data_IF_958766676662
#
_entry.id   IF_958766676662
#
_cell.length_a   1.000
_cell.length_b   1.000
_cell.length_c   1.000
_cell.angle_alpha   90.00
_cell.angle_beta   90.00
_cell.angle_gamma   90.00
#
_symmetry.space_group_name_H-M   'P 1'
#
loop_
_entity.id
_entity.type
_entity.pdbx_description
1 polymer ?
#
# COMPACT_ATOMS: atom_id res chain seq x y z
N UNK A 1 -22.06 27.03 11.25
CA UNK A 1 -22.78 27.57 9.95
C UNK A 1 -21.42 28.66 9.72
N UNK A 2 -20.81 28.14 8.57
CA UNK A 2 -19.96 29.53 8.00
C UNK A 2 -20.57 30.43 7.50
N UNK A 3 -20.32 31.90 7.91
CA UNK A 3 -20.84 32.80 7.54
C UNK A 3 -20.98 33.24 6.13
N UNK A 4 -21.66 33.33 5.16
CA UNK A 4 -21.94 33.82 4.12
C UNK A 4 -21.50 34.79 4.13
N UNK A 5 -20.22 35.63 3.61
CA UNK A 5 -19.45 36.45 3.51
C UNK A 5 -18.72 35.87 2.11
N UNK A 6 -18.87 36.85 1.02
CA UNK A 6 -18.30 37.05 -0.50
C UNK A 6 -16.99 36.13 -1.03
N UNK A 7 -17.14 35.15 -0.91
CA UNK A 7 -15.74 34.37 -1.23
C UNK A 7 -15.03 34.72 -2.72
N UNK A 8 -14.15 35.92 -1.81
CA UNK A 8 -13.03 36.54 -3.07
C UNK A 8 -12.54 35.27 -3.75
N UNK A 9 -12.50 35.12 -5.37
CA UNK A 9 -12.30 34.15 -6.02
C UNK A 9 -10.68 33.98 -5.27
N UNK A 10 -10.73 32.58 -5.27
CA UNK A 10 -9.05 32.36 -4.95
C UNK A 10 -7.97 32.76 -6.40
N UNK A 11 -7.35 33.18 -5.61
CA UNK A 11 -5.93 33.71 -6.88
C UNK A 11 -4.43 32.58 -6.93
N UNK A 12 -4.73 31.88 -8.01
CA UNK A 12 -2.79 31.04 -7.48
C UNK A 12 -1.68 31.83 -8.40
N UNK A 13 -2.45 33.54 -8.69
CA UNK A 13 -0.98 34.37 -8.44
C UNK A 13 -0.08 34.63 -7.75
N UNK A 14 -1.44 34.37 -6.31
CA UNK A 14 -0.21 35.06 -4.92
C UNK A 14 0.61 33.49 -5.19
N UNK A 15 -0.05 32.46 -5.10
CA UNK A 15 0.90 31.61 -4.90
C UNK A 15 2.27 31.34 -5.83
N UNK A 16 1.94 31.79 -6.91
CA UNK A 16 3.27 32.08 -7.91
C UNK A 16 3.63 32.72 -7.52
N UNK A 17 3.61 34.27 -6.90
CA UNK A 17 4.91 35.14 -6.82
C UNK A 17 5.73 34.51 -5.61
N UNK A 18 5.51 33.62 -4.93
CA UNK A 18 5.95 33.32 -3.73
C UNK A 18 7.05 31.74 -4.27
N UNK A 19 6.28 31.02 -4.72
CA UNK A 19 6.60 29.88 -5.14
C UNK A 19 7.08 29.39 -6.98
N UNK A 20 7.01 30.74 -7.63
CA UNK A 20 7.43 30.48 -9.03
C UNK A 20 7.01 29.49 -9.66
N UNK A 21 8.03 29.00 -10.28
CA UNK A 21 7.99 28.01 -11.61
C UNK A 21 7.52 26.47 -10.96
N UNK A 22 7.35 26.28 -9.47
CA UNK A 22 7.28 25.19 -8.59
C UNK A 22 5.70 24.98 -8.83
N UNK A 23 4.95 25.88 -9.14
CA UNK A 23 3.50 26.10 -9.44
C UNK A 23 2.38 25.85 -10.60
N UNK A 24 1.92 24.69 -10.90
CA UNK A 24 1.70 24.59 -12.55
C UNK A 24 0.04 24.35 -12.53
N UNK A 25 -0.47 24.91 -13.14
CA UNK A 25 -1.71 24.78 -13.55
C UNK A 25 -1.97 24.20 -15.11
N UNK A 26 -1.09 23.09 -15.52
CA UNK A 26 -0.96 22.76 -16.55
C UNK A 26 -1.69 21.56 -17.12
N UNK A 27 -2.88 21.77 -17.43
CA UNK A 27 -4.30 20.50 -18.07
C UNK A 27 -3.49 19.00 -17.55
N UNK A 28 -2.56 18.79 -18.50
CA UNK A 28 -2.01 17.42 -18.28
C UNK A 28 -1.63 17.27 -16.72
N UNK A 29 -0.81 17.94 -16.26
CA UNK A 29 -0.54 17.57 -14.70
C UNK A 29 -1.23 17.51 -13.67
N UNK A 30 -2.18 18.54 -13.53
CA UNK A 30 -3.40 18.56 -13.12
C UNK A 30 -4.92 17.04 -13.39
N UNK A 31 -4.84 17.06 -14.51
CA UNK A 31 -5.17 15.82 -14.87
C UNK A 31 -4.54 14.27 -14.44
N UNK A 32 -2.63 14.29 -14.26
CA UNK A 32 -2.19 13.28 -13.88
C UNK A 32 -2.87 13.50 -12.01
N UNK A 33 -2.29 14.44 -11.63
CA UNK A 33 -2.45 14.70 -9.82
C UNK A 33 -4.01 14.69 -9.46
N UNK A 34 -5.37 14.31 -10.55
CA UNK A 34 -6.48 13.82 -10.36
C UNK A 34 -7.19 12.64 -10.68
N UNK A 35 -5.91 11.53 -11.13
CA UNK A 35 -6.57 10.59 -10.85
C UNK A 35 -6.08 9.34 -10.16
N UNK A 36 -6.75 8.17 -9.98
CA UNK A 36 -5.85 7.10 -8.80
C UNK A 36 -6.73 5.71 -9.50
N UNK A 37 -5.98 4.75 -9.41
CA UNK A 37 -6.19 3.75 -10.27
C UNK A 37 -7.68 3.02 -9.57
N UNK A 38 -7.77 2.45 -8.73
CA UNK A 38 -8.95 2.15 -8.05
C UNK A 38 -9.92 3.11 -8.27
N UNK A 39 -10.23 4.15 -8.69
CA UNK A 39 -11.26 4.71 -8.28
C UNK A 39 -11.73 5.93 -9.61
N UNK A 40 -12.81 5.75 -10.46
CA UNK A 40 -13.28 5.73 -11.69
C UNK A 40 -13.26 7.27 -12.31
N UNK A 41 -13.44 8.00 -10.98
CA UNK A 41 -13.19 9.67 -11.59
C UNK A 41 -12.21 10.09 -11.77
N UNK A 42 -11.76 11.03 -12.73
CA UNK A 42 -10.42 11.86 -12.78
C UNK A 42 -11.61 13.14 -12.35
N UNK A 43 -10.52 13.48 -11.33
CA UNK A 43 -10.88 14.65 -10.39
C UNK A 43 -9.83 15.92 -10.24
N UNK A 44 -9.64 16.66 -10.99
CA UNK A 44 -8.02 17.50 -11.14
C UNK A 44 -7.94 18.77 -10.04
N UNK A 45 -6.74 18.63 -8.98
CA UNK A 45 -7.00 19.79 -8.35
C UNK A 45 -7.03 20.86 -9.00
N UNK A 46 -7.26 21.94 -8.62
CA UNK A 46 -7.08 23.65 -8.70
C UNK A 46 -5.41 23.76 -9.50
N UNK A 47 -4.68 23.36 -8.58
CA UNK A 47 -3.38 23.94 -9.03
C UNK A 47 -2.21 22.36 -8.48
N UNK A 48 -1.11 22.20 -9.02
CA UNK A 48 -0.18 21.69 -8.33
C UNK A 48 1.47 22.14 -7.67
N UNK A 49 1.88 21.91 -6.94
CA UNK A 49 3.00 22.70 -6.52
C UNK A 49 3.95 21.58 -5.96
N UNK A 50 4.98 21.88 -6.80
CA UNK A 50 6.18 20.81 -6.65
C UNK A 50 7.08 21.09 -5.40
N UNK A 51 6.95 20.89 -4.24
CA UNK A 51 8.05 21.35 -3.31
C UNK A 51 9.15 20.76 -3.35
N UNK A 52 10.53 21.50 -3.46
CA UNK A 52 12.11 20.83 -3.70
C UNK A 52 12.38 20.52 -1.89
N UNK A 53 11.46 21.47 -0.83
CA UNK A 53 12.36 21.86 0.62
C UNK A 53 11.14 21.70 1.80
N UNK A 54 11.42 21.71 2.82
CA UNK A 54 10.37 22.01 3.79
C UNK A 54 10.13 23.51 4.22
N UNK A 55 10.54 24.40 3.24
CA UNK A 55 10.23 25.62 2.99
C UNK A 55 9.49 25.75 2.28
N UNK A 56 9.27 25.33 1.17
CA UNK A 56 8.46 25.33 0.05
C UNK A 56 7.06 25.01 0.58
N UNK A 57 7.02 23.26 1.46
CA UNK A 57 5.98 22.78 1.98
C UNK A 57 5.38 23.76 3.16
N UNK A 58 6.07 24.16 3.53
CA UNK A 58 5.60 25.47 4.59
C UNK A 58 4.85 26.61 4.12
N UNK A 59 5.80 27.53 3.29
CA UNK A 59 5.11 28.39 2.50
C UNK A 59 3.55 28.13 1.77
N UNK A 60 3.43 26.65 1.21
CA UNK A 60 2.45 26.28 0.45
C UNK A 60 1.28 26.32 1.54
N UNK A 61 1.61 25.75 2.62
CA UNK A 61 0.51 25.47 4.32
C UNK A 61 0.14 26.49 4.22
N UNK A 62 0.97 27.56 4.59
CA UNK A 62 0.91 28.91 5.09
C UNK A 62 -0.45 29.79 3.90
N UNK A 63 -0.02 29.36 2.55
CA UNK A 63 -0.84 30.13 1.39
C UNK A 63 -2.58 29.42 1.51
N UNK A 64 -2.73 28.47 1.92
CA UNK A 64 -3.56 26.91 1.65
C UNK A 64 -4.58 27.96 3.33
N UNK A 65 -3.95 27.83 4.55
CA UNK A 65 -4.54 28.28 5.68
C UNK A 65 -5.24 29.84 5.28
N UNK A 66 -4.42 30.82 4.98
CA UNK A 66 -4.82 32.01 4.25
C UNK A 66 -6.12 32.11 2.97
N UNK A 67 -5.94 31.48 2.20
CA UNK A 67 -7.18 31.35 1.12
C UNK A 67 -8.11 30.57 1.96
N UNK A 68 -7.97 29.28 2.66
CA UNK A 68 -9.03 28.33 3.14
C UNK A 68 -9.06 27.14 1.92
N UNK A 69 -7.44 27.26 1.30
CA UNK A 69 -8.14 25.80 -0.10
C UNK A 69 -7.35 25.06 0.99
N UNK A 70 -7.95 23.70 0.77
CA UNK A 70 -7.51 22.27 0.89
C UNK A 70 -6.57 22.10 0.49
N UNK A 71 -5.27 20.75 0.90
CA UNK A 71 -4.22 20.31 0.14
C UNK A 71 -4.14 18.45 0.22
N UNK A 72 -3.51 18.58 -0.99
CA UNK A 72 -3.19 16.55 -1.19
C UNK A 72 -2.18 16.60 -1.00
N UNK A 73 -1.72 16.04 0.13
CA UNK A 73 -0.15 15.34 -0.15
C UNK A 73 0.18 14.56 -1.48
N UNK A 74 1.23 14.63 -2.12
CA UNK A 74 1.19 13.33 -3.10
C UNK A 74 2.50 12.77 -3.37
N UNK A 75 2.86 11.61 -3.31
CA UNK A 75 3.86 11.33 -3.95
C UNK A 75 4.47 10.62 -5.10
N UNK A 76 4.12 9.32 -5.32
CA UNK A 76 4.65 8.60 -6.53
C UNK A 76 3.33 8.49 -7.28
N UNK A 77 2.12 8.59 -6.53
CA UNK A 77 0.65 8.78 -7.81
C UNK A 77 0.34 7.25 -7.68
N UNK A 78 1.18 6.16 -6.50
CA UNK A 78 0.28 4.88 -6.59
C UNK A 78 -0.54 4.37 -5.74
N UNK A 79 -1.10 5.53 -5.17
CA UNK A 79 -2.81 5.17 -4.18
C UNK A 79 -3.79 4.79 -4.84
N UNK A 80 -4.73 3.94 -4.11
CA UNK A 80 -5.41 3.11 -4.91
C UNK A 80 -7.36 3.75 -4.28
N UNK A 81 -7.33 3.98 -2.91
CA UNK A 81 -8.76 3.95 -2.85
C UNK A 81 -9.32 5.40 -2.96
N UNK A 82 -8.67 6.38 -3.88
CA UNK A 82 -9.22 7.52 -4.28
C UNK A 82 -8.65 8.94 -2.81
N UNK A 83 -7.85 8.36 -2.78
CA UNK A 83 -6.76 8.91 -1.93
C UNK A 83 -5.67 10.10 -2.37
N UNK A 84 -5.90 10.54 -3.46
CA UNK A 84 -5.09 11.01 -4.55
C UNK A 84 -6.05 12.36 -4.86
N UNK A 85 -7.07 11.71 -4.91
CA UNK A 85 -8.06 13.07 -5.47
C UNK A 85 -8.97 13.85 -5.13
N UNK A 86 -9.25 15.30 -5.23
CA UNK A 86 -10.29 15.70 -4.79
C UNK A 86 -12.05 15.03 -3.64
N UNK A 87 -11.86 15.33 -2.65
CA UNK A 87 -12.91 15.09 -2.34
C UNK A 87 -14.53 15.06 -3.17
N UNK A 88 -14.68 15.95 -3.85
CA UNK A 88 -15.68 16.38 -4.57
C UNK A 88 -14.94 16.75 -6.04
N UNK A 89 -15.80 16.50 -6.88
CA UNK A 89 -15.84 17.42 -8.22
C UNK A 89 -15.46 19.01 -8.20
N UNK A 90 -14.66 19.47 -8.44
CA UNK A 90 -14.28 20.85 -8.50
C UNK A 90 -14.28 21.52 -6.96
N UNK A 91 -14.11 20.84 -6.29
CA UNK A 91 -13.74 21.20 -4.92
C UNK A 91 -12.10 22.00 -5.20
N UNK A 92 -11.86 23.00 -4.90
CA UNK A 92 -10.55 24.09 -5.08
C UNK A 92 -9.68 23.44 -4.26
N UNK A 93 -9.21 22.49 -4.38
CA UNK A 93 -7.65 21.98 -3.45
C UNK A 93 -6.72 22.21 -4.26
N UNK A 94 -5.56 22.34 -3.61
CA UNK A 94 -4.25 21.84 -4.21
C UNK A 94 -3.38 20.47 -4.10
N UNK A 95 -2.80 20.18 -5.00
CA UNK A 95 -2.26 19.08 -4.91
C UNK A 95 -0.72 19.40 -4.37
N UNK A 96 0.00 19.01 -3.16
CA UNK A 96 1.46 19.01 -3.23
C UNK A 96 2.31 18.36 -3.31
N UNK A 97 2.78 18.07 -4.79
CA UNK A 97 4.10 16.83 -4.96
C UNK A 97 5.01 17.10 -4.15
N UNK A 98 5.77 15.85 -3.58
CA UNK A 98 6.38 15.47 -2.85
C UNK A 98 7.90 14.79 -3.87
N UNK A 99 7.62 14.84 -5.02
CA UNK A 99 8.56 13.65 -6.00
C UNK A 99 10.07 14.51 -6.31
N UNK A 100 10.18 15.96 -5.92
CA UNK A 100 11.25 16.01 -5.89
C UNK A 100 12.22 16.48 -4.77
N UNK A 101 11.49 15.95 -3.28
CA UNK A 101 12.40 15.72 -2.62
C UNK A 101 12.96 14.45 -2.33
N UNK A 102 13.68 13.80 -3.07
CA UNK A 102 13.91 12.58 -3.53
C UNK A 102 15.36 12.27 -3.03
N UNK A 103 16.04 12.56 -2.09
CA UNK A 103 17.73 12.84 -1.51
C UNK A 103 17.74 11.39 -0.38
N UNK A 104 19.04 10.77 -0.84
CA UNK A 104 19.37 10.21 0.39
C UNK A 104 20.08 11.47 1.52
N UNK A 105 19.29 11.55 2.78
CA UNK A 105 20.17 12.65 3.23
C UNK A 105 21.49 11.75 4.47
N UNK A 106 21.55 10.40 4.37
CA UNK A 106 22.47 9.85 5.37
C UNK A 106 22.26 7.80 5.69
N UNK A 107 23.12 7.34 5.55
CA UNK A 107 23.50 5.96 5.60
C UNK A 107 23.75 5.81 6.45
N UNK A 108 23.89 4.88 7.82
CA UNK A 108 24.18 4.62 8.71
C UNK A 108 24.24 2.96 9.04
N UNK A 109 24.97 2.31 7.90
CA UNK A 109 25.31 1.08 7.81
C UNK A 109 25.43 0.31 9.30
N UNK A 110 26.08 0.69 9.94
CA UNK A 110 26.96 0.21 11.49
C UNK A 110 25.51 0.10 12.39
N UNK A 111 24.70 0.92 12.14
CA UNK A 111 23.36 1.50 12.97
C UNK A 111 22.04 0.76 12.15
N UNK A 112 21.97 0.00 11.08
CA UNK A 112 20.93 -0.20 10.08
C UNK A 112 19.97 0.33 9.92
N UNK A 113 20.23 1.46 9.57
CA UNK A 113 19.36 2.73 9.13
C UNK A 113 19.34 3.69 7.90
N UNK A 114 19.06 4.17 7.25
CA UNK A 114 19.00 5.46 6.22
C UNK A 114 17.80 6.53 6.84
N UNK A 115 18.58 8.00 6.10
CA UNK A 115 17.60 9.08 6.39
C UNK A 115 17.43 9.61 4.75
N UNK A 116 15.27 9.71 4.75
CA UNK A 116 15.78 9.74 3.16
C UNK A 116 14.36 11.17 3.08
N UNK A 117 14.70 12.05 2.43
CA UNK A 117 13.30 12.57 1.73
C UNK A 117 11.72 11.58 0.85
N UNK A 118 11.10 12.18 1.45
CA UNK A 118 9.79 11.54 0.97
C UNK A 118 9.21 10.94 -0.08
N UNK A 119 9.81 11.95 -1.29
CA UNK A 119 9.77 11.30 -2.53
C UNK A 119 10.53 10.62 -3.12
N UNK A 120 11.68 9.99 -2.41
CA UNK A 120 12.67 9.02 -3.00
C UNK A 120 11.53 7.47 -3.03
N UNK A 121 12.01 6.73 -4.10
CA UNK A 121 11.02 5.24 -4.37
C UNK A 121 11.76 4.23 -3.89
N UNK A 122 11.01 3.37 -3.03
CA UNK A 122 11.79 2.16 -2.35
C UNK A 122 12.82 1.57 -3.72
N UNK A 123 12.74 1.45 -4.62
CA UNK A 123 13.83 0.79 -6.16
C UNK A 123 15.02 2.14 -5.82
N UNK A 124 14.78 3.33 -5.57
CA UNK A 124 16.01 4.13 -6.12
C UNK A 124 16.92 4.38 -5.17
N UNK A 125 15.83 3.92 -3.66
CA UNK A 125 16.76 3.86 -2.28
C UNK A 125 17.69 2.41 -2.00
N UNK A 126 16.48 1.15 -2.38
CA UNK A 126 17.30 -0.06 -2.56
C UNK A 126 18.76 -0.10 -3.56
N UNK A 127 18.39 1.26 -5.02
CA UNK A 127 19.99 1.28 -5.98
C UNK A 127 21.04 1.94 -5.04
N UNK A 128 20.53 2.96 -4.07
CA UNK A 128 21.25 3.81 -3.40
C UNK A 128 22.68 2.82 -2.35
N UNK A 129 21.58 2.31 -2.00
CA UNK A 129 22.25 0.77 -0.80
C UNK A 129 22.59 -0.23 -1.27
N UNK A 130 22.91 -0.81 -2.57
CA UNK A 130 23.37 -2.01 -3.17
C UNK A 130 24.82 -2.47 -3.03
N UNK A 131 25.63 -1.25 -2.21
CA UNK A 131 27.26 -1.58 -1.90
C UNK A 131 27.38 -1.56 -0.70
N UNK A 132 26.32 -1.60 0.52
CA UNK A 132 26.30 -1.39 1.86
C UNK A 132 25.85 -3.04 2.50
N UNK A 133 25.34 -3.96 1.53
CA UNK A 133 24.43 -5.49 2.38
C UNK A 133 23.49 -5.63 3.03
N UNK A 134 22.68 -4.12 2.84
CA UNK A 134 21.74 -3.80 3.46
C UNK A 134 20.68 -3.35 2.32
N UNK A 135 19.66 -3.76 2.56
CA UNK A 135 17.75 -3.31 2.02
C UNK A 135 17.17 -2.71 2.80
N UNK A 136 15.89 -1.91 1.90
CA UNK A 136 14.82 -1.85 2.73
C UNK A 136 13.44 -2.83 2.12
N UNK A 137 12.93 -3.38 3.24
CA UNK A 137 12.30 -4.56 2.81
C UNK A 137 10.87 -4.12 2.20
N UNK A 138 10.28 -3.26 2.94
CA UNK A 138 8.73 -2.96 2.25
C UNK A 138 8.57 -2.55 1.04
N UNK A 139 7.62 -3.65 0.29
CA UNK A 139 7.95 -3.62 -1.36
C UNK A 139 6.31 -4.19 -1.79
N UNK A 140 5.78 -3.07 -1.67
CA UNK A 140 4.23 -2.82 -2.37
C UNK A 140 4.23 -3.10 -3.31
N UNK A 141 3.29 -3.20 -4.31
CA UNK A 141 3.27 -4.23 -5.78
C UNK A 141 3.92 -2.80 -7.01
N UNK A 142 3.47 -1.47 -6.31
CA UNK A 142 4.08 -0.20 -7.00
C UNK A 142 5.20 0.14 -6.36
N UNK A 143 6.01 1.00 -7.58
CA UNK A 143 7.22 1.65 -7.12
C UNK A 143 7.02 2.85 -6.12
N UNK A 144 6.52 2.70 -5.36
CA UNK A 144 6.05 3.60 -4.24
C UNK A 144 7.12 4.59 -3.72
N UNK A 145 6.71 6.13 -3.17
CA UNK A 145 7.54 6.89 -2.59
C UNK A 145 7.49 6.63 -0.96
N UNK A 146 8.69 6.88 -0.12
CA UNK A 146 8.70 6.28 0.91
C UNK A 146 7.97 7.18 1.88
N UNK A 147 7.67 7.84 1.40
CA UNK A 147 6.46 8.88 2.09
C UNK A 147 5.57 8.97 2.03
N UNK A 148 4.66 8.15 0.90
CA UNK A 148 3.62 7.93 0.58
C UNK A 148 3.45 6.64 1.24
N UNK A 149 4.39 5.78 1.20
CA UNK A 149 4.62 4.25 2.16
C UNK A 149 4.19 4.66 3.29
N UNK A 150 4.78 5.37 3.64
CA UNK A 150 4.37 5.76 5.34
C UNK A 150 3.29 6.42 5.89
N UNK A 151 2.61 7.39 4.40
CA UNK A 151 1.58 8.26 4.83
C UNK A 151 0.33 6.48 4.48
N UNK A 152 0.44 6.26 4.30
CA UNK A 152 -0.47 4.90 4.11
C UNK A 152 -0.94 3.73 4.58
N UNK A 153 0.84 3.69 5.71
CA UNK A 153 1.11 2.43 6.54
C UNK A 153 0.91 1.42 5.07
N UNK A 154 2.05 1.01 4.12
CA UNK A 154 2.09 0.04 3.29
C UNK A 154 2.75 -1.19 3.74
N UNK A 155 2.52 -2.38 3.06
CA UNK A 155 3.19 -3.65 3.34
C UNK A 155 3.39 -3.63 2.25
N UNK A 156 3.33 -5.27 1.94
CA UNK A 156 3.72 -5.97 0.77
C UNK A 156 4.19 -7.43 0.83
N UNK A 157 4.38 -7.46 -0.21
CA UNK A 157 5.10 -9.32 -0.24
C UNK A 157 6.05 -9.94 1.01
N UNK A 158 7.28 -8.95 1.00
CA UNK A 158 7.93 -9.14 2.28
C UNK A 158 7.71 -9.08 4.00
N UNK A 159 6.54 -8.59 4.49
CA UNK A 159 5.81 -7.71 5.62
C UNK A 159 5.62 -9.27 6.30
N UNK A 160 5.24 -10.27 6.26
CA UNK A 160 5.36 -11.19 6.91
C UNK A 160 6.48 -11.78 7.66
N UNK A 161 7.76 -11.37 6.79
CA UNK A 161 9.06 -11.58 7.52
C UNK A 161 9.48 -9.93 8.26
N UNK A 162 9.53 -9.13 7.38
CA UNK A 162 10.23 -7.69 8.25
C UNK A 162 8.99 -6.67 8.40
N UNK A 163 8.03 -6.96 8.78
CA UNK A 163 7.07 -6.39 9.35
C UNK A 163 6.68 -4.85 7.81
N UNK A 164 5.74 -4.56 7.73
CA UNK A 164 5.42 -3.01 7.20
C UNK A 164 6.26 -1.52 7.34
N UNK A 165 5.03 -0.58 6.96
CA UNK A 165 5.89 0.87 7.44
C UNK A 165 5.87 1.15 8.66
N UNK A 166 5.29 1.03 9.83
CA UNK A 166 4.66 1.21 10.76
C UNK A 166 6.18 0.49 11.29
N UNK A 167 6.80 -0.89 11.28
CA UNK A 167 7.82 -1.58 12.45
C UNK A 167 9.21 -0.93 11.41
N UNK A 168 8.97 -0.31 10.12
CA UNK A 168 10.47 -0.13 8.98
C UNK A 168 10.54 1.48 9.67
N UNK A 169 9.85 2.44 10.13
CA UNK A 169 9.90 3.51 9.87
C UNK A 169 10.26 4.12 11.62
N UNK A 170 11.56 4.51 11.94
CA UNK A 170 12.30 4.54 13.28
C UNK A 170 12.18 6.28 13.67
N UNK A 171 11.97 6.98 12.44
CA UNK A 171 11.32 8.34 12.93
C UNK A 171 11.25 9.30 11.88
N UNK A 172 9.96 10.21 11.81
CA UNK A 172 9.57 10.98 10.87
C UNK A 172 9.80 12.42 11.16
N UNK A 173 9.92 13.23 10.34
CA UNK A 173 9.84 15.22 10.61
C UNK A 173 8.74 15.29 9.26
N UNK A 174 7.61 16.03 9.82
CA UNK A 174 6.41 16.13 9.63
C UNK A 174 6.12 17.81 9.90
N UNK A 175 5.11 17.93 9.09
CA UNK A 175 4.36 20.18 8.87
C UNK A 175 3.31 20.02 8.83
N UNK A 176 2.85 20.25 9.99
CA UNK A 176 1.22 20.53 10.28
C UNK A 176 0.31 21.38 10.02
N UNK A 177 -0.41 21.27 9.93
CA UNK A 177 -1.16 22.67 9.56
C UNK A 177 -0.76 23.73 9.58
N UNK A 178 -0.46 24.52 10.76
CA UNK A 178 -0.37 25.58 11.06
C UNK A 178 1.12 26.08 10.89
N UNK A 179 2.27 25.52 10.13
CA UNK A 179 3.12 25.13 9.63
C UNK A 179 4.40 25.11 10.39
N UNK A 180 4.02 24.28 12.11
CA UNK A 180 5.14 23.78 12.76
C UNK A 180 5.50 22.70 12.14
N UNK A 181 7.00 22.11 12.36
CA UNK A 181 7.91 21.42 12.09
C UNK A 181 8.22 20.22 13.31
N UNK A 182 7.34 18.78 13.08
CA UNK A 182 7.36 18.25 14.12
C UNK A 182 8.50 17.47 13.75
N UNK A 183 9.75 16.43 14.72
CA UNK A 183 10.47 15.50 15.06
C UNK A 183 9.88 14.53 15.57
N UNK A 184 9.53 13.30 15.03
CA UNK A 184 8.98 12.23 16.15
C UNK A 184 9.54 11.09 15.78
N UNK A 185 9.59 9.90 16.93
CA UNK A 185 10.43 8.91 16.97
C UNK A 185 11.77 9.32 16.97
N UNK A 186 13.19 8.13 17.06
CA UNK A 186 14.04 8.27 17.74
C UNK A 186 14.86 7.46 16.28
N UNK A 187 15.81 7.36 15.89
CA UNK A 187 17.05 6.31 15.41
C UNK A 187 17.67 5.27 15.83
N UNK A 188 16.58 4.89 16.84
CA UNK A 188 16.54 3.62 18.01
C UNK A 188 15.61 2.34 17.37
N UNK A 189 16.09 1.14 17.82
CA UNK A 189 15.09 0.21 17.95
C UNK A 189 14.33 -0.15 19.03
N UNK A 190 14.02 0.56 19.63
CA UNK A 190 13.00 0.68 20.75
C UNK A 190 13.26 1.77 21.67
N UNK A 191 12.43 1.91 22.12
CA UNK A 191 11.97 3.32 23.30
C UNK A 191 10.42 2.85 23.94
N UNK A 192 10.50 3.31 24.97
CA UNK A 192 9.18 3.87 26.10
C UNK A 192 9.29 5.12 26.71
N UNK A 193 10.01 5.91 26.25
CA UNK A 193 9.64 7.37 26.26
C UNK A 193 8.57 8.35 25.57
N UNK A 194 7.57 8.69 26.53
CA UNK A 194 6.51 9.19 25.72
C UNK A 194 5.57 8.40 25.44
N UNK A 195 4.54 9.49 24.74
CA UNK A 195 3.42 8.57 23.32
C UNK A 195 3.92 8.27 22.58
N UNK A 196 4.12 7.60 21.74
CA UNK A 196 4.30 6.84 20.12
C UNK A 196 3.49 7.69 19.41
N UNK A 197 3.95 9.09 19.27
CA UNK A 197 2.99 10.36 18.55
C UNK A 197 3.46 9.54 16.73
N UNK A 198 4.63 9.30 16.65
CA UNK A 198 5.40 8.61 14.99
C UNK A 198 3.75 8.07 14.32
N UNK A 199 3.39 6.83 15.35
CA UNK A 199 2.44 6.03 14.69
C UNK A 199 0.97 6.32 14.36
N UNK A 200 0.43 7.81 14.61
CA UNK A 200 -0.39 9.07 14.38
C UNK A 200 -0.17 8.91 13.34
N UNK A 201 0.91 9.21 12.97
CA UNK A 201 1.27 9.89 11.31
C UNK A 201 1.14 8.58 10.00
N UNK A 202 2.00 7.63 10.85
CA UNK A 202 1.80 6.21 9.80
C UNK A 202 0.77 5.99 9.53
N UNK A 203 -0.17 5.64 8.01
CA UNK A 203 -1.21 5.47 8.10
C UNK A 203 -2.00 6.62 7.79
N UNK A 204 -1.63 7.90 8.17
CA UNK A 204 -2.70 8.71 8.03
C UNK A 204 -2.83 9.06 6.94
N UNK A 205 -2.87 8.74 5.66
CA UNK A 205 -2.90 9.99 4.33
C UNK A 205 -2.53 11.43 4.38
N UNK A 206 -1.89 11.84 5.01
CA UNK A 206 -1.75 13.08 4.79
C UNK A 206 -2.42 14.08 5.29
N UNK A 207 -3.20 13.21 6.41
CA UNK A 207 -4.63 14.34 7.17
C UNK A 207 -4.24 14.95 8.27
N UNK A 208 -2.96 14.34 8.77
CA UNK A 208 -2.86 14.94 10.34
C UNK A 208 -1.37 15.71 9.90
N UNK A 209 -0.55 15.64 8.77
CA UNK A 209 0.97 16.53 8.94
C UNK A 209 1.22 16.03 7.07
N UNK A 210 2.08 16.66 6.94
CA UNK A 210 3.00 16.51 5.78
C UNK A 210 4.66 16.09 6.01
N UNK A 211 4.80 14.34 5.49
CA UNK A 211 5.73 13.82 5.60
C UNK A 211 7.19 14.80 5.00
N UNK A 212 7.92 15.29 5.60
CA UNK A 212 9.58 16.12 4.82
C UNK A 212 10.67 15.14 5.34
N UNK A 213 10.39 13.98 6.09
CA UNK A 213 11.36 13.18 6.06
C UNK A 213 11.40 12.10 6.79
N UNK A 214 12.07 10.55 6.47
CA UNK A 214 11.54 9.68 7.20
C UNK A 214 13.04 8.71 7.25
N UNK A 215 13.06 8.28 8.58
CA UNK A 215 14.12 7.42 9.10
C UNK A 215 13.60 6.20 9.08
N UNK A 216 14.43 5.35 7.95
CA UNK A 216 13.61 3.80 7.88
C UNK A 216 15.25 2.96 8.43
N UNK A 217 14.19 1.68 8.72
CA UNK A 217 15.19 0.95 9.16
C UNK A 217 15.49 -0.15 7.94
N UNK A 218 16.87 -0.54 8.02
CA UNK A 218 17.18 -1.28 6.79
C UNK A 218 17.87 -2.72 7.82
N UNK A 219 17.99 -3.79 6.72
CA UNK A 219 17.66 -5.33 7.17
C UNK A 219 18.93 -6.31 6.05
N UNK A 220 20.20 -6.82 6.88
CA UNK A 220 21.06 -7.75 6.02
C UNK A 220 20.08 -7.86 4.77
N UNK A 221 20.78 -7.81 3.59
CA UNK A 221 20.33 -9.08 2.38
C UNK A 221 20.76 -10.37 3.16
N UNK A 222 19.49 -11.13 2.97
CA UNK A 222 20.21 -12.59 3.13
C UNK A 222 20.98 -13.09 1.88
N UNK A 223 21.68 -14.33 2.83
CA UNK A 223 22.91 -15.12 1.82
C UNK A 223 22.06 -16.06 1.04
N UNK A 224 21.30 -16.82 1.84
CA UNK A 224 20.62 -17.62 1.18
C UNK A 224 19.01 -17.40 0.69
N UNK A 225 18.47 -17.62 -0.22
CA UNK A 225 17.28 -17.78 -0.67
C UNK A 225 16.73 -18.53 -1.61
N UNK A 226 15.46 -19.17 -1.11
CA UNK A 226 14.73 -20.33 -1.94
C UNK A 226 13.59 -20.05 -2.00
N UNK A 227 12.74 -20.40 -3.50
CA UNK A 227 11.50 -20.50 -3.02
C UNK A 227 10.90 -21.42 -3.98
N UNK A 228 9.65 -21.67 -3.56
CA UNK A 228 8.55 -22.69 -3.71
C UNK A 228 7.48 -22.07 -4.64
N UNK A 229 7.42 -23.06 -6.08
CA UNK A 229 6.16 -22.98 -6.48
C UNK A 229 5.42 -24.47 -6.32
N UNK A 230 3.83 -24.37 -5.39
CA UNK A 230 3.15 -25.35 -5.04
C UNK A 230 1.58 -25.12 -5.61
N UNK A 231 0.98 -26.22 -6.23
CA UNK A 231 -0.09 -26.03 -6.99
C UNK A 231 -1.06 -26.92 -5.87
N UNK A 232 -2.21 -26.70 -6.02
CA UNK A 232 -3.25 -27.16 -5.17
C UNK A 232 -4.75 -27.57 -5.41
N UNK A 233 -5.48 -28.40 -5.31
CA UNK A 233 -6.54 -29.40 -5.88
C UNK A 233 -7.95 -28.18 -5.86
N UNK A 234 -7.89 -27.10 -4.96
CA UNK A 234 -8.59 -25.66 -4.47
C UNK A 234 -7.71 -24.78 -3.72
N UNK A 235 -8.43 -23.22 -3.78
CA UNK A 235 -7.78 -22.45 -3.56
C UNK A 235 -7.96 -22.49 -1.81
N UNK A 236 -8.78 -23.04 -1.38
CA UNK A 236 -9.10 -23.29 0.04
C UNK A 236 -7.94 -24.54 0.50
N UNK A 237 -7.51 -25.16 -0.09
CA UNK A 237 -6.60 -26.13 0.69
C UNK A 237 -5.11 -25.48 0.22
N UNK A 238 -4.76 -24.82 -0.86
CA UNK A 238 -3.89 -23.57 -0.87
C UNK A 238 -4.12 -22.90 0.69
N UNK A 239 -4.75 -22.11 0.57
CA UNK A 239 -4.78 -21.18 2.07
C UNK A 239 -4.63 -22.07 3.34
N UNK A 240 -5.43 -23.28 3.07
CA UNK A 240 -5.28 -23.93 4.87
C UNK A 240 -3.57 -24.32 5.03
N UNK A 241 -2.79 -24.84 3.67
CA UNK A 241 -1.18 -25.11 3.49
C UNK A 241 -0.56 -23.91 4.02
N UNK A 242 -1.02 -22.62 3.68
CA UNK A 242 -0.23 -21.67 3.99
C UNK A 242 -0.67 -21.37 5.40
N UNK A 243 -2.06 -21.51 6.26
CA UNK A 243 -1.39 -21.25 7.51
C UNK A 243 -0.79 -22.87 8.00
N UNK A 244 -1.09 -23.39 7.77
CA UNK A 244 -0.17 -24.41 8.06
C UNK A 244 1.52 -24.30 8.28
N UNK A 245 2.00 -23.85 7.18
CA UNK A 245 3.27 -23.33 7.13
C UNK A 245 3.82 -21.95 7.81
N UNK A 246 2.89 -20.66 8.11
CA UNK A 246 2.78 -19.99 9.19
C UNK A 246 2.50 -20.39 10.81
N UNK A 247 1.75 -21.60 11.26
CA UNK A 247 2.04 -21.83 12.49
C UNK A 247 2.66 -22.95 12.78
N UNK A 248 3.64 -23.59 11.80
CA UNK A 248 4.99 -24.00 12.12
C UNK A 248 6.16 -23.55 12.59
N UNK A 249 6.30 -22.25 12.57
CA UNK A 249 7.63 -21.34 13.03
C UNK A 249 8.49 -21.57 12.14
N UNK A 250 8.16 -21.56 10.57
CA UNK A 250 9.21 -21.50 9.47
C UNK A 250 9.45 -20.02 9.36
N UNK A 251 10.80 -19.82 9.35
CA UNK A 251 11.06 -18.26 8.89
C UNK A 251 10.96 -17.86 7.68
N UNK A 252 9.35 -17.65 6.63
CA UNK A 252 9.50 -17.75 5.66
C UNK A 252 8.94 -16.11 5.60
N UNK A 253 9.77 -15.81 4.40
CA UNK A 253 10.21 -14.87 4.16
C UNK A 253 8.76 -13.62 3.16
N UNK A 254 7.98 -14.82 2.41
CA UNK A 254 7.01 -14.07 1.65
C UNK A 254 6.25 -15.45 0.89
N UNK A 255 4.95 -15.23 1.23
CA UNK A 255 3.77 -16.29 1.19
C UNK A 255 2.70 -15.80 0.50
N UNK A 256 2.58 -15.78 -1.18
CA UNK A 256 1.50 -15.47 -2.03
C UNK A 256 1.00 -16.55 -2.59
N UNK A 257 -0.50 -16.69 -3.07
CA UNK A 257 -1.46 -17.25 -3.16
C UNK A 257 -1.53 -16.18 -4.32
N UNK A 258 -2.31 -17.25 -5.40
CA UNK A 258 -2.43 -16.67 -6.79
C UNK A 258 -3.67 -17.94 -6.91
N UNK A 259 -4.80 -18.23 -7.67
CA UNK A 259 -6.18 -18.92 -7.84
C UNK A 259 -5.64 -18.92 -9.80
N UNK A 260 -6.81 -20.22 -9.97
CA UNK A 260 -6.75 -20.61 -10.89
C UNK A 260 -6.90 -19.33 -12.39
N UNK A 261 -7.80 -18.66 -11.81
CA UNK A 261 -7.84 -17.64 -13.10
C UNK A 261 -6.24 -16.72 -13.42
N UNK A 262 -5.79 -16.46 -12.68
CA UNK A 262 -4.63 -15.50 -12.14
C UNK A 262 -3.38 -16.50 -13.08
N UNK A 263 -3.24 -17.80 -12.66
CA UNK A 263 -2.51 -19.00 -13.56
C UNK A 263 -2.45 -19.10 -14.84
N UNK A 264 -4.04 -18.90 -15.08
CA UNK A 264 -4.08 -19.04 -16.85
C UNK A 264 -3.62 -17.75 -17.60
N UNK A 265 -4.27 -16.14 -16.67
CA UNK A 265 -3.73 -14.98 -17.47
C UNK A 265 -2.27 -15.33 -17.52
N UNK A 266 -1.73 -15.44 -16.24
CA UNK A 266 -0.19 -15.67 -16.20
C UNK A 266 0.43 -16.30 -17.23
N UNK A 267 -0.03 -17.96 -18.00
CA UNK A 267 0.25 -18.49 -19.04
C UNK A 267 0.34 -17.96 -20.05
N UNK A 268 -0.56 -17.20 -20.61
CA UNK A 268 -0.92 -16.38 -21.56
C UNK A 268 -0.38 -15.17 -22.02
N UNK A 269 0.33 -14.60 -20.88
CA UNK A 269 0.56 -13.39 -20.99
C UNK A 269 2.52 -13.59 -21.20
N UNK A 270 2.90 -13.99 -20.67
CA UNK A 270 3.89 -14.82 -19.94
C UNK A 270 4.59 -15.59 -20.94
N UNK A 271 3.63 -16.51 -21.54
CA UNK A 271 4.24 -17.99 -22.40
C UNK A 271 4.29 -19.10 -21.76
N UNK A 272 3.72 -18.91 -19.92
CA UNK A 272 4.09 -19.99 -19.03
C UNK A 272 3.02 -21.57 -19.47
N UNK A 273 4.19 -22.20 -19.13
CA UNK A 273 2.85 -23.88 -19.21
C UNK A 273 2.72 -24.60 -17.23
N UNK A 274 2.11 -23.33 -16.78
CA UNK A 274 1.67 -24.08 -15.70
C UNK A 274 0.19 -24.82 -15.76
N UNK A 275 0.04 -25.38 -14.43
CA UNK A 275 -1.11 -26.42 -14.65
C UNK A 275 -1.58 -25.11 -13.96
N UNK A 276 -2.91 -24.64 -14.37
CA UNK A 276 -4.11 -23.96 -14.43
C UNK A 276 -4.69 -24.29 -12.86
N UNK A 277 -3.92 -24.50 -11.33
CA UNK A 277 -4.47 -24.44 -10.37
C UNK A 277 -4.20 -23.22 -9.68
N UNK A 278 -4.45 -22.99 -8.49
CA UNK A 278 -4.10 -22.62 -7.30
C UNK A 278 -2.82 -22.51 -6.48
N UNK A 279 -2.43 -21.66 -6.47
CA UNK A 279 -0.59 -21.32 -6.62
C UNK A 279 -0.03 -21.09 -5.60
N UNK A 280 0.79 -21.07 -4.62
CA UNK A 280 1.18 -21.13 -3.62
C UNK A 280 2.90 -20.18 -4.19
N UNK A 281 3.00 -19.20 -3.94
CA UNK A 281 4.54 -18.99 -4.39
C UNK A 281 5.18 -18.47 -2.33
N UNK A 282 6.46 -19.19 -2.07
CA UNK A 282 6.79 -18.99 -0.71
C UNK A 282 8.36 -18.98 -0.91
N UNK A 283 8.41 -18.05 -0.13
CA UNK A 283 10.19 -18.17 0.21
C UNK A 283 10.95 -17.79 1.40
N UNK A 284 11.71 -18.14 1.22
CA UNK A 284 12.62 -18.72 2.48
C UNK A 284 14.04 -18.14 2.28
N UNK A 285 14.21 -16.97 3.25
CA UNK A 285 15.79 -16.81 3.54
C UNK A 285 16.04 -16.79 4.51
N UNK A 286 17.61 -17.76 4.47
CA UNK A 286 18.26 -18.22 6.11
C UNK A 286 20.11 -17.42 5.44
N UNK A 287 20.49 -17.94 6.92
CA UNK A 287 21.41 -17.05 6.75
C UNK A 287 22.69 -18.22 6.59
N UNK A 288 22.14 -19.82 6.24
CA UNK A 288 23.53 -20.53 6.00
C UNK A 288 22.75 -22.05 5.12
N UNK A 289 23.27 -22.53 4.04
CA UNK A 289 22.68 -23.25 3.14
C UNK A 289 22.22 -24.65 3.69
N UNK A 290 22.88 -25.08 5.08
CA UNK A 290 22.17 -26.80 5.71
C UNK A 290 20.18 -25.66 6.47
N UNK A 291 20.47 -25.09 6.73
CA UNK A 291 19.35 -24.22 7.36
C UNK A 291 18.26 -23.82 6.42
N UNK A 292 18.15 -23.47 5.34
CA UNK A 292 17.23 -23.09 4.44
C UNK A 292 16.98 -24.54 3.49
N UNK A 293 17.63 -25.46 2.98
CA UNK A 293 17.31 -26.81 2.54
C UNK A 293 16.48 -27.55 4.02
N UNK A 294 16.88 -27.44 5.04
CA UNK A 294 15.58 -28.29 6.12
C UNK A 294 14.26 -27.32 5.93
N UNK A 295 14.37 -25.85 6.29
CA UNK A 295 13.32 -25.12 6.07
C UNK A 295 11.97 -25.61 4.90
N UNK A 296 12.79 -26.01 3.73
CA UNK A 296 12.39 -26.11 2.52
C UNK A 296 12.09 -27.65 2.77
N UNK A 297 12.89 -28.36 2.95
CA UNK A 297 12.21 -29.86 3.40
C UNK A 297 10.74 -29.65 4.02
N UNK A 298 10.74 -29.43 5.15
CA UNK A 298 9.91 -29.28 6.32
C UNK A 298 8.45 -28.14 5.47
N UNK A 299 9.09 -26.95 4.82
CA UNK A 299 7.96 -26.65 4.62
C UNK A 299 7.11 -27.84 3.09
N UNK A 300 8.16 -28.41 2.26
CA UNK A 300 7.31 -29.17 1.59
C UNK A 300 6.71 -30.57 2.09
N UNK A 301 6.78 -30.91 3.19
CA UNK A 301 6.48 -31.91 4.08
C UNK A 301 5.15 -31.46 4.40
N UNK A 302 4.70 -30.40 4.85
CA UNK A 302 3.35 -29.85 5.40
C UNK A 302 2.88 -29.12 4.35
N UNK A 303 3.19 -29.30 3.09
CA UNK A 303 2.66 -28.78 1.96
C UNK A 303 1.24 -30.08 1.22
N UNK A 304 2.60 -31.15 1.00
CA UNK A 304 2.04 -32.51 0.54
C UNK A 304 0.78 -33.16 1.72
N UNK A 305 1.51 -33.03 3.16
CA UNK A 305 -0.05 -33.26 4.38
C UNK A 305 -0.96 -32.33 3.82
N UNK A 306 -0.97 -30.90 3.53
CA UNK A 306 -2.28 -30.16 3.05
C UNK A 306 -2.23 -30.73 1.95
N UNK A 307 -2.35 -31.63 0.87
CA UNK A 307 -2.55 -31.91 -0.47
C UNK A 307 -2.25 -31.47 -1.71
N UNK A 308 -0.51 -30.35 -1.44
CA UNK A 308 -0.24 -30.30 -2.38
C UNK A 308 0.08 -30.76 -3.44
N UNK A 309 -0.14 -31.11 -5.44
CA UNK A 309 -0.16 -31.56 -5.79
C UNK A 309 1.34 -31.51 -6.44
N UNK A 310 1.77 -30.49 -6.79
CA UNK A 310 2.97 -30.49 -7.57
C UNK A 310 4.00 -29.39 -6.96
N UNK A 311 5.04 -29.53 -6.58
CA UNK A 311 5.97 -28.57 -5.53
C UNK A 311 7.68 -28.53 -6.58
N UNK A 312 7.75 -27.53 -6.64
CA UNK A 312 8.71 -26.73 -7.91
C UNK A 312 9.87 -25.88 -6.73
N UNK A 313 11.09 -26.59 -6.51
CA UNK A 313 12.24 -25.86 -6.02
C UNK A 313 12.92 -24.62 -6.47
N UNK A 314 13.43 -23.41 -6.44
CA UNK A 314 14.09 -22.61 -7.33
C UNK A 314 15.10 -22.35 -6.45
N UNK A 315 16.18 -22.84 -6.41
CA UNK A 315 17.49 -22.47 -5.84
C UNK A 315 18.47 -21.26 -6.27
N UNK A 316 18.59 -21.17 -7.88
CA UNK A 316 19.18 -20.34 -8.68
C UNK A 316 18.37 -19.13 -8.38
N UNK A 317 19.55 -17.82 -8.86
CA UNK A 317 18.61 -16.35 -8.91
C UNK A 317 18.01 -16.57 -10.29
N UNK A 318 18.24 -17.26 -11.13
CA UNK A 318 17.57 -16.83 -12.39
C UNK A 318 15.58 -17.63 -12.21
N UNK A 319 16.35 -18.63 -11.29
CA UNK A 319 14.70 -19.35 -11.37
C UNK A 319 13.78 -18.86 -10.19
N UNK A 320 14.57 -18.58 -9.56
CA UNK A 320 13.70 -17.27 -8.49
C UNK A 320 12.75 -16.18 -8.92
N UNK A 321 13.69 -15.21 -9.76
CA UNK A 321 13.27 -14.13 -10.47
C UNK A 321 11.86 -14.54 -11.81
N UNK A 322 11.85 -15.62 -12.57
CA UNK A 322 11.40 -16.47 -12.93
C UNK A 322 9.61 -16.87 -12.45
N UNK A 323 9.54 -17.44 -11.07
CA UNK A 323 9.07 -17.72 -10.05
C UNK A 323 8.08 -16.29 -9.62
N UNK A 324 9.02 -14.99 -9.47
CA UNK A 324 8.53 -13.95 -8.79
C UNK A 324 7.73 -13.20 -9.85
N UNK A 325 8.20 -13.08 -11.03
CA UNK A 325 7.96 -12.63 -12.60
C UNK A 325 6.31 -12.95 -12.35
N UNK A 326 6.48 -14.03 -12.51
CA UNK A 326 5.15 -14.70 -12.74
C UNK A 326 4.35 -14.16 -11.90
N UNK A 327 4.33 -14.24 -10.25
CA UNK A 327 3.43 -13.70 -9.31
C UNK A 327 3.21 -11.81 -9.48
N UNK A 328 4.39 -11.30 -9.76
CA UNK A 328 4.39 -9.82 -9.80
C UNK A 328 3.06 -9.26 -11.59
N UNK A 329 3.22 -10.19 -11.92
CA UNK A 329 2.97 -9.83 -13.16
C UNK A 329 1.42 -10.20 -13.55
N UNK A 330 0.75 -10.43 -11.97
CA UNK A 330 -0.96 -10.95 -12.23
C UNK A 330 -1.63 -9.75 -12.71
N UNK A 331 -1.70 -9.02 -12.21
CA UNK A 331 -1.84 -7.71 -12.90
C UNK A 331 -2.11 -7.72 -14.20
N UNK A 332 -0.89 -7.21 -14.61
CA UNK A 332 -1.11 -6.89 -16.04
C UNK A 332 -0.91 -7.98 -16.84
N UNK A 333 -1.28 -9.29 -16.25
CA UNK A 333 -1.65 -10.74 -16.84
C UNK A 333 -3.30 -10.47 -17.62
N UNK A 334 -3.98 -9.74 -16.22
CA UNK A 334 -5.42 -10.35 -16.33
C UNK A 334 -5.69 -8.32 -17.58
N UNK A 335 -5.32 -7.87 -17.07
CA UNK A 335 -5.52 -6.33 -18.10
C UNK A 335 -5.42 -7.17 -19.68
N UNK A 336 -4.19 -7.97 -19.75
CA UNK A 336 -4.60 -8.32 -20.74
C UNK A 336 -5.55 -9.74 -21.76
N UNK A 337 -5.88 -10.34 -20.30
CA UNK A 337 -7.36 -11.00 -20.68
C UNK A 337 -8.34 -10.70 -20.73
N UNK A 338 -8.28 -9.33 -20.24
CA UNK A 338 -9.41 -8.59 -20.12
C UNK A 338 -9.55 -7.21 -20.76
N UNK A 339 -8.99 -7.56 -21.89
CA UNK A 339 -8.67 -6.05 -22.32
C UNK A 339 -9.80 -4.71 -22.56
N UNK A 340 -9.56 -3.38 -22.39
CA UNK A 340 -10.75 -2.42 -22.13
C UNK A 340 -11.93 -2.36 -20.72
N UNK A 341 -11.28 -3.25 -19.51
CA UNK A 341 -12.47 -3.34 -18.78
C UNK A 341 -11.86 -2.40 -17.42
N UNK A 342 -12.47 -2.29 -17.02
CA UNK A 342 -11.94 -1.36 -15.47
C UNK A 342 -11.73 -2.21 -14.33
N UNK A 343 -10.88 -1.89 -13.98
CA UNK A 343 -10.39 -3.11 -12.81
C UNK A 343 -10.22 -2.35 -11.22
N UNK A 344 -11.34 -3.30 -10.16
CA UNK A 344 -11.44 -2.30 -8.89
C UNK A 344 -10.58 -4.06 -8.25
N UNK A 345 -9.97 -3.39 -7.13
CA UNK A 345 -9.03 -4.02 -6.57
C UNK A 345 -9.24 -4.02 -4.85
N UNK A 346 -10.10 -4.98 -4.36
CA UNK A 346 -10.30 -5.44 -2.90
C UNK A 346 -9.28 -5.50 -1.95
N UNK A 347 -9.13 -5.39 -0.95
CA UNK A 347 -8.09 -5.07 0.12
C UNK A 347 -8.85 -5.43 1.54
N UNK A 348 -8.82 -7.05 1.90
CA UNK A 348 -9.14 -6.80 3.36
C UNK A 348 -8.43 -8.36 3.79
N UNK A 349 -8.33 -7.63 4.93
CA UNK A 349 -7.43 -8.68 6.29
C UNK A 349 -8.34 -9.42 7.13
N UNK A 350 -7.75 -10.49 7.56
CA UNK A 350 -8.73 -11.21 8.43
C UNK A 350 -7.26 -12.26 9.23
N UNK A 351 -8.05 -12.51 10.82
CA UNK A 351 -6.88 -13.45 11.15
C UNK A 351 -6.66 -14.42 10.47
N UNK A 352 -5.31 -14.92 10.43
CA UNK A 352 -4.54 -15.97 9.76
C UNK A 352 -5.67 -17.36 9.96
N UNK A 353 -6.16 -17.70 10.61
CA UNK A 353 -6.91 -19.15 10.76
C UNK A 353 -8.20 -18.52 9.88
N UNK A 354 -8.86 -17.32 9.67
CA UNK A 354 -9.83 -17.25 8.70
C UNK A 354 -10.04 -17.28 7.18
N UNK A 355 -8.50 -16.94 7.13
CA UNK A 355 -8.15 -16.78 5.70
C UNK A 355 -8.70 -17.85 4.54
N UNK A 356 -8.76 -19.26 4.95
CA UNK A 356 -9.22 -20.50 4.06
C UNK A 356 -11.00 -19.75 4.21
N UNK A 357 -11.50 -19.49 5.09
CA UNK A 357 -13.41 -18.79 5.21
C UNK A 357 -13.67 -18.09 4.34
N UNK A 358 -12.44 -16.72 4.52
CA UNK A 358 -12.95 -15.68 3.69
C UNK A 358 -12.86 -15.64 2.28
N UNK A 359 -11.55 -16.62 1.84
CA UNK A 359 -11.43 -17.11 0.29
C UNK A 359 -12.75 -17.99 -0.51
N UNK A 360 -13.02 -18.86 0.60
CA UNK A 360 -13.93 -19.73 0.12
C UNK A 360 -15.35 -18.97 -0.28
N UNK A 361 -15.80 -18.12 0.67
CA UNK A 361 -16.73 -16.62 0.59
C UNK A 361 -16.59 -15.93 -0.46
N UNK A 362 -15.02 -15.37 -1.13
CA UNK A 362 -14.79 -14.57 -2.22
C UNK A 362 -15.33 -15.48 -3.09
N UNK A 363 -15.00 -17.03 -3.87
CA UNK A 363 -15.09 -17.12 -4.74
C UNK A 363 -16.75 -17.69 -4.81
N UNK A 364 -17.82 -17.78 -3.86
CA UNK A 364 -18.74 -17.85 -3.77
C UNK A 364 -19.87 -16.58 -4.34
N UNK A 365 -19.27 -15.30 -3.80
CA UNK A 365 -19.62 -14.44 -4.30
C UNK A 365 -19.21 -13.81 -5.67
N UNK A 366 -18.46 -14.48 -6.03
CA UNK A 366 -17.83 -14.18 -7.52
C UNK A 366 -18.63 -14.97 -8.37
N UNK A 367 -19.18 -16.28 -8.27
CA UNK A 367 -19.92 -17.13 -8.44
C UNK A 367 -21.70 -16.69 -8.70
N UNK A 368 -21.80 -15.98 -7.49
CA UNK A 368 -23.40 -15.54 -7.33
C UNK A 368 -23.45 -14.35 -8.25
N UNK A 369 -22.55 -13.54 -8.00
CA UNK A 369 -22.97 -12.26 -9.10
C UNK A 369 -22.37 -12.42 -10.46
N UNK A 370 -21.52 -13.48 -10.96
CA UNK A 370 -21.56 -13.80 -12.12
C UNK A 370 -20.46 -12.76 -13.08
N UNK A 371 -19.39 -12.42 -11.81
CA UNK A 371 -17.99 -11.80 -11.85
C UNK A 371 -16.80 -12.61 -12.43
N UNK A 372 -16.18 -11.59 -13.15
CA UNK A 372 -14.88 -12.54 -13.13
C UNK A 372 -14.03 -11.96 -12.77
N UNK A 373 -12.92 -12.59 -11.97
CA UNK A 373 -12.08 -12.00 -10.98
C UNK A 373 -11.05 -13.01 -10.28
N UNK A 374 -9.99 -12.19 -9.80
CA UNK A 374 -8.96 -13.26 -9.42
C UNK A 374 -8.97 -13.24 -8.65
N UNK A 375 -8.41 -13.90 -7.71
CA UNK A 375 -8.16 -13.85 -5.95
C UNK A 375 -6.09 -13.97 -5.57
N UNK A 376 -5.55 -13.21 -5.78
CA UNK A 376 -4.35 -12.93 -5.47
C UNK A 376 -3.75 -12.45 -3.81
N UNK A 377 -2.89 -12.74 -3.37
CA UNK A 377 -2.19 -11.94 -1.88
C UNK A 377 -1.56 -12.55 -0.87
N UNK A 378 -1.10 -11.63 0.00
CA UNK A 378 -0.42 -11.86 0.89
C UNK A 378 -1.04 -12.56 1.74
N UNK A 379 -1.00 -13.91 2.07
CA UNK A 379 -1.91 -15.25 2.92
C UNK A 379 -1.14 -14.92 3.77
N UNK A 380 0.46 -14.89 3.91
CA UNK A 380 1.15 -15.20 5.20
C UNK A 380 -0.01 -14.11 6.44
N UNK A 381 -0.15 -12.87 5.67
CA UNK A 381 -0.52 -11.68 6.67
C UNK A 381 -1.72 -11.67 6.94
N UNK A 382 -2.56 -12.72 6.29
CA UNK A 382 -3.88 -12.25 6.49
C UNK A 382 -4.60 -11.74 5.23
N UNK A 383 -3.84 -11.55 4.42
CA UNK A 383 -3.88 -10.15 3.86
C UNK A 383 -4.51 -10.69 1.93
N UNK A 384 -5.95 -10.36 1.11
CA UNK A 384 -5.25 -10.99 -0.12
C UNK A 384 -6.35 -9.86 -0.78
N UNK A 385 -6.13 -9.89 -1.97
CA UNK A 385 -7.29 -9.08 -2.99
C UNK A 385 -7.82 -9.84 -3.77
N UNK A 386 -8.90 -9.16 -4.68
CA UNK A 386 -9.84 -9.67 -5.45
C UNK A 386 -9.60 -8.76 -6.70
N UNK A 387 -8.76 -9.51 -7.76
CA UNK A 387 -8.68 -7.88 -9.10
C UNK A 387 -10.31 -8.44 -9.63
N UNK A 388 -10.75 -7.34 -9.73
CA UNK A 388 -12.10 -7.59 -10.57
C UNK A 388 -12.28 -7.12 -11.74
N UNK A 389 -12.78 -7.44 -13.17
CA UNK A 389 -12.88 -6.83 -14.50
C UNK A 389 -14.07 -6.84 -14.41
N UNK A 390 -14.49 -5.55 -14.99
CA UNK A 390 -15.63 -5.00 -15.38
C UNK A 390 -15.84 -3.98 -15.87
N UNK A 391 -16.65 -3.92 -16.87
CA UNK A 391 -17.24 -2.69 -17.80
C UNK A 391 -17.42 -1.31 -17.36
N UNK A 392 -17.31 -0.36 -17.33
CA UNK A 392 -17.08 0.82 -16.76
C UNK A 392 -18.87 1.18 -16.05
N UNK A 393 -19.64 0.75 -16.88
CA UNK A 393 -21.16 0.82 -16.30
C UNK A 393 -21.13 -0.42 -15.59
N UNK A 394 -20.56 -1.02 -15.31
CA UNK A 394 -21.03 -1.85 -14.34
C UNK A 394 -19.66 -1.58 -13.03
N UNK A 395 -19.24 -0.73 -12.85
CA UNK A 395 -18.56 -0.32 -11.20
C UNK A 395 -19.17 -0.45 -10.05
N UNK A 396 -20.83 0.20 -9.90
CA UNK A 396 -21.24 -0.18 -8.61
C UNK A 396 -21.47 -1.53 -8.51
N UNK A 397 -21.21 -2.64 -9.19
CA UNK A 397 -21.56 -4.09 -8.45
C UNK A 397 -20.14 -4.70 -8.12
N UNK A 398 -19.01 -3.69 -8.64
CA UNK A 398 -17.96 -4.30 -8.39
C UNK A 398 -17.73 -3.72 -6.83
N UNK A 399 -18.39 -2.12 -6.94
CA UNK A 399 -18.43 -2.07 -5.11
C UNK A 399 -19.37 -2.28 -4.53
N UNK A 400 -20.47 -3.26 -5.03
CA UNK A 400 -20.75 -3.91 -4.18
C UNK A 400 -20.65 -5.28 -3.86
N UNK A 401 -19.62 -5.93 -4.67
CA UNK A 401 -19.03 -7.02 -3.84
C UNK A 401 -17.98 -6.81 -3.32
N UNK A 402 -16.87 -5.57 -3.22
CA UNK A 402 -16.38 -5.36 -2.05
C UNK A 402 -16.33 -4.87 -1.03
N UNK A 403 -17.93 -4.12 -1.12
CA UNK A 403 -18.92 -4.41 -0.03
C UNK A 403 -19.17 -5.27 1.26
N UNK A 404 -19.56 -6.23 0.11
CA UNK A 404 -19.74 -7.77 0.88
C UNK A 404 -18.44 -8.45 1.34
N UNK A 405 -17.31 -8.05 0.60
CA UNK A 405 -16.64 -8.80 1.03
C UNK A 405 -16.02 -8.01 2.66
N UNK A 406 -16.06 -6.76 2.24
CA UNK A 406 -15.44 -6.06 3.59
C UNK A 406 -16.38 -6.44 5.10
N UNK A 407 -17.67 -6.32 4.85
CA UNK A 407 -18.14 -7.03 5.97
C UNK A 407 -18.07 -8.16 6.39
N UNK A 408 -17.78 -9.02 5.72
CA UNK A 408 -17.96 -10.41 5.77
C UNK A 408 -16.32 -10.47 6.30
N UNK A 409 -15.47 -9.78 6.17
CA UNK A 409 -14.01 -9.60 7.11
C UNK A 409 -14.26 -8.88 8.42
N UNK A 410 -14.80 -8.27 8.21
CA UNK A 410 -15.12 -7.63 9.50
C UNK A 410 -15.94 -8.55 10.88
N UNK A 411 -17.20 -9.36 9.90
CA UNK A 411 -17.56 -10.35 11.01
C UNK A 411 -16.59 -11.46 11.18
N UNK A 412 -15.62 -11.72 10.46
CA UNK A 412 -14.76 -12.50 10.85
C UNK A 412 -13.03 -11.54 11.83
N UNK A 413 -13.82 -10.62 12.58
CA UNK A 413 -12.64 -9.69 13.13
C UNK A 413 -11.53 -9.68 12.46
N UNK A 414 -11.71 -9.05 10.93
CA UNK A 414 -10.55 -8.59 10.22
C UNK A 414 -10.95 -7.00 10.07
N UNK A 415 -10.27 -6.45 8.97
CA UNK A 415 -10.65 -5.22 8.76
C UNK A 415 -10.71 -5.02 7.31
N UNK A 416 -11.22 -3.67 6.88
CA UNK A 416 -11.47 -3.20 5.77
C UNK A 416 -10.67 -3.16 4.70
N UNK A 417 -9.33 -3.01 4.75
CA UNK A 417 -8.08 -2.55 4.33
C UNK A 417 -6.82 -3.37 4.94
N UNK A 418 -6.10 -4.01 4.58
CA UNK A 418 -4.74 -4.20 4.45
C UNK A 418 -3.64 -2.94 4.50
N UNK A 419 -3.54 -2.70 3.46
CA UNK A 419 -2.56 -1.51 3.00
C UNK A 419 -2.63 -0.61 1.87
N UNK A 420 -3.72 -0.76 1.37
CA UNK A 420 -4.44 0.82 0.56
C UNK A 420 -4.91 1.42 0.98
N UNK A 421 -5.45 1.63 2.43
CA UNK A 421 -5.79 2.76 3.05
C UNK A 421 -7.10 2.82 2.97
N UNK A 422 -7.50 3.85 3.57
CA UNK A 422 -9.41 3.98 3.55
C UNK A 422 -9.72 5.01 2.37
N UNK A 423 -9.05 6.08 2.01
CA UNK A 423 -8.82 6.85 1.19
C UNK A 423 -10.60 7.25 0.80
N UNK A 424 -11.58 7.83 -0.22
CA UNK A 424 -12.56 7.69 -0.64
C UNK A 424 -13.73 6.50 -0.36
N UNK A 425 -12.75 5.42 -0.96
CA UNK A 425 -14.10 4.18 -1.74
C UNK A 425 -14.47 4.10 -0.09
N UNK A 426 -13.49 3.52 1.07
CA UNK A 426 -13.92 2.47 2.08
C UNK A 426 -13.89 3.66 3.70
N UNK A 427 -14.31 4.70 3.41
CA UNK A 427 -15.20 5.68 4.87
C UNK A 427 -16.47 5.17 4.99
N UNK A 428 -17.08 4.45 4.39
CA UNK A 428 -18.40 3.92 4.76
C UNK A 428 -18.38 2.89 5.88
N UNK A 429 -17.03 2.13 6.05
CA UNK A 429 -17.09 1.14 6.66
C UNK A 429 -16.39 1.65 8.07
N UNK A 430 -15.98 3.17 8.40
CA UNK A 430 -15.47 3.36 9.59
C UNK A 430 -15.84 3.05 10.70
N UNK A 431 -16.97 3.37 10.80
CA UNK A 431 -18.31 3.56 12.06
C UNK A 431 -18.19 1.95 12.33
N UNK A 432 -18.71 1.14 10.99
CA UNK A 432 -18.36 -0.31 11.57
C UNK A 432 -17.60 -1.20 12.09
N UNK A 433 -16.26 -0.64 11.91
CA UNK A 433 -15.13 -1.03 12.20
C UNK A 433 -14.42 -0.95 13.68
N UNK A 434 -14.84 0.70 14.04
CA UNK A 434 -14.02 1.41 14.84
C UNK A 434 -15.15 1.97 16.10
N UNK A 435 -16.92 1.95 15.10
CA UNK A 435 -17.41 2.00 16.41
C UNK A 435 -16.78 3.21 17.16
N UNK A 436 -17.31 3.73 18.49
CA UNK A 436 -16.95 4.66 19.44
C UNK A 436 -15.19 5.33 19.02
N UNK A 437 -14.34 4.76 18.49
CA UNK A 437 -12.96 4.60 18.48
C UNK A 437 -12.95 5.88 17.35
N UNK A 438 -13.79 5.86 16.47
CA UNK A 438 -13.67 6.99 15.25
C UNK A 438 -13.80 8.25 15.58
N UNK A 439 -14.63 8.54 16.73
CA UNK A 439 -15.00 9.80 17.50
C UNK A 439 -13.69 10.43 18.33
N UNK A 440 -13.11 9.76 18.47
CA UNK A 440 -11.34 10.23 19.37
C UNK A 440 -11.18 10.29 18.21
N UNK A 441 -10.85 9.52 16.76
CA UNK A 441 -9.94 9.46 15.26
C UNK A 441 -10.53 11.10 14.43
N UNK A 442 -11.49 11.63 15.04
CA UNK A 442 -12.28 13.30 14.83
C UNK A 442 -11.39 13.81 15.48
N UNK A 443 -11.17 14.04 16.93
CA UNK A 443 -10.86 14.37 17.62
C UNK A 443 -9.62 14.63 17.65
N UNK A 444 -8.66 13.93 16.93
CA UNK A 444 -7.31 13.89 17.05
C UNK A 444 -7.20 14.96 15.65
N UNK A 445 -7.97 14.54 14.44
CA UNK A 445 -7.62 15.47 13.59
C UNK A 445 -8.13 16.80 13.61
N UNK A 446 -8.74 17.52 14.67
CA UNK A 446 -9.23 18.40 15.24
C UNK A 446 -8.12 19.07 15.70
N UNK A 447 -7.79 18.37 16.56
CA UNK A 447 -6.13 18.86 17.16
C UNK A 447 -5.23 19.45 16.54
N UNK A 448 -4.74 18.25 15.13
CA UNK A 448 -3.63 18.75 14.56
C UNK A 448 -3.93 19.32 13.23
N UNK A 449 -5.46 19.45 12.62
CA UNK A 449 -5.43 20.36 11.36
C UNK A 449 -6.89 21.16 11.77
N UNK A 450 -7.12 21.94 12.93
CA UNK A 450 -8.58 22.60 12.76
C UNK A 450 -9.20 22.55 12.12
N UNK A 451 -8.96 23.69 10.95
CA UNK A 451 -9.36 24.09 9.80
C UNK A 451 -9.83 23.15 8.96
N UNK A 452 -9.47 21.49 8.63
CA UNK A 452 -9.61 20.71 7.77
C UNK A 452 -9.10 20.80 6.84
N UNK A 453 -7.50 21.60 6.71
CA UNK A 453 -7.40 21.79 5.59
C UNK A 453 -6.34 20.75 4.73
N UNK A 454 -5.98 19.44 5.69
CA UNK A 454 -4.90 18.40 4.87
C UNK A 454 -5.67 17.38 4.79
N UNK A 455 -5.84 16.78 3.42
CA UNK A 455 -6.28 15.76 2.60
C UNK A 455 -7.97 15.86 3.44
N UNK A 456 -8.77 16.88 3.09
CA UNK A 456 -10.01 16.52 3.58
C UNK A 456 -10.94 14.90 3.15
N UNK A 457 -11.78 14.64 3.82
CA UNK A 457 -12.94 13.34 3.42
C UNK A 457 -12.29 12.34 2.74
N UNK A 458 -10.69 11.95 3.36
CA UNK A 458 -10.10 10.73 3.81
C UNK A 458 -10.15 9.41 3.95
N UNK A 459 -10.10 9.85 5.73
CA UNK A 459 -10.19 8.64 6.18
C UNK A 459 -11.64 8.64 7.18
N UNK A 460 -12.05 10.20 7.38
CA UNK A 460 -13.11 10.40 8.17
C UNK A 460 -14.10 11.18 7.53
#
# INVERSE_FOLDING_TARGET
MPKEGMRMAVSIATLKSVLGEKVSESASVLEAHGRDENFPEVRPPMAVVFAADVADVRATLAWCREQCVPLIPFGAGTSLEGSLVPYEAGAPMLSLDLSRMRRVLEVQPENFLAVVEPGITRTALNTELRHTGLFFPVDPGADASIGGMAATNASGTTTVRYGGMRQNVLALEVVLANGEVLRLGRPVRKTSSGYDLKDLFIGSAGTLGVITRVTVRLHPVPEHVHTLRVFFPSIVEAAQAAYAVMASALPVARLELVDELGIRSINRYLGRGYEEKPCLFVEFHSSTAAAIEDEVRLAEELMREAGALDVAVARTSEERTAQWEARHQVYWALVNLFPGQTYTITDTVVPLARVPELVAYTQEILGEMGMEGSIVGHVGDGNFHTLIATPREDYARAQEFSGRLVRRALELDGTSTGEHGIGLTKRAYMAEEHGAALEWMRRLKALFDPDNLLNPGKIL
#
